data_IF_518433461150
#
_entry.id   IF_518433461150
#
_cell.length_a   1.000
_cell.length_b   1.000
_cell.length_c   1.000
_cell.angle_alpha   90.00
_cell.angle_beta   90.00
_cell.angle_gamma   90.00
#
_symmetry.space_group_name_H-M   'P 1'
#
loop_
_entity.id
_entity.type
_entity.pdbx_description
1 polymer ?
#
# COMPACT_ATOMS: atom_id res chain seq x y z
N UNK A 1 2.50 12.09 0.54
CA UNK A 1 3.15 11.20 0.49
C UNK A 1 4.16 11.13 1.08
N UNK A 2 4.84 10.91 1.85
CA UNK A 2 5.79 11.04 2.75
C UNK A 2 7.35 10.65 1.97
N UNK A 3 8.19 10.96 2.34
CA UNK A 3 9.85 10.22 1.25
C UNK A 3 9.85 9.46 1.75
N UNK A 4 9.67 8.99 2.55
CA UNK A 4 9.88 7.46 3.54
C UNK A 4 9.37 6.60 2.64
N UNK A 5 7.87 6.79 2.19
CA UNK A 5 6.96 5.75 1.66
C UNK A 5 7.01 5.77 0.74
N UNK A 6 7.40 6.42 -0.13
CA UNK A 6 8.06 6.70 -1.64
C UNK A 6 8.89 6.03 -1.76
N UNK A 7 10.21 5.88 -1.27
CA UNK A 7 11.38 4.99 -1.36
C UNK A 7 10.82 3.47 -0.85
N UNK A 8 10.08 3.58 0.24
CA UNK A 8 9.77 1.69 0.48
C UNK A 8 9.03 1.19 -1.12
N UNK A 9 7.75 2.33 -1.36
CA UNK A 9 7.41 1.99 -2.59
C UNK A 9 7.77 1.61 -4.18
N UNK A 10 9.18 2.13 -3.54
CA UNK A 10 10.06 1.99 -5.34
C UNK A 10 10.96 0.65 -5.04
N UNK A 11 11.63 0.42 -3.85
CA UNK A 11 12.43 -0.69 -3.94
C UNK A 11 11.62 -2.38 -2.88
N UNK A 12 10.14 -2.08 -3.66
CA UNK A 12 9.20 -3.19 -3.37
C UNK A 12 9.37 -4.33 -4.08
N UNK A 13 9.76 -6.01 -4.02
CA UNK A 13 10.25 -6.87 -4.49
C UNK A 13 9.11 -7.14 -5.68
N UNK A 14 9.30 -7.74 -7.14
CA UNK A 14 8.48 -8.21 -7.63
C UNK A 14 8.18 -9.36 -7.73
N UNK A 15 8.30 -10.08 -6.66
CA UNK A 15 7.96 -11.81 -6.19
C UNK A 15 6.63 -11.55 -5.79
N UNK A 16 5.73 -12.99 -5.43
CA UNK A 16 4.75 -13.35 -4.24
C UNK A 16 4.78 -12.94 -3.20
N UNK A 17 3.70 -12.67 -2.74
CA UNK A 17 3.94 -12.85 -1.34
C UNK A 17 2.98 -12.29 0.03
N UNK A 18 2.76 -11.68 0.55
CA UNK A 18 2.06 -10.47 1.37
C UNK A 18 2.58 -9.27 1.94
N UNK A 19 1.90 -8.35 1.85
CA UNK A 19 1.77 -7.02 2.59
C UNK A 19 0.96 -6.30 3.79
N UNK A 20 1.00 -5.39 4.43
CA UNK A 20 0.43 -4.60 5.48
C UNK A 20 0.26 -3.58 5.64
N UNK A 21 -0.82 -2.52 5.01
CA UNK A 21 -0.87 -1.14 5.40
C UNK A 21 -0.95 -0.76 6.68
N UNK A 22 -0.09 -0.04 7.51
CA UNK A 22 -0.49 0.46 8.71
C UNK A 22 -1.14 1.84 8.97
N UNK A 23 -1.27 2.32 9.85
CA UNK A 23 -1.71 4.03 9.78
C UNK A 23 -0.68 4.98 10.74
N UNK A 24 -1.09 5.91 10.57
CA UNK A 24 0.30 6.61 12.07
C UNK A 24 0.19 6.59 13.19
N UNK A 25 -0.38 5.22 13.63
CA UNK A 25 -0.06 4.60 15.00
C UNK A 25 0.39 3.68 14.50
N UNK A 26 0.82 3.12 13.53
CA UNK A 26 1.96 2.00 13.20
C UNK A 26 0.86 0.57 13.90
N UNK A 27 -0.51 0.57 13.78
CA UNK A 27 -1.63 -0.44 13.49
C UNK A 27 -2.01 -0.76 12.10
N UNK A 28 -1.70 -1.80 12.28
CA UNK A 28 -2.17 -2.91 10.87
C UNK A 28 -3.63 -2.53 10.33
N UNK A 29 -4.02 -2.13 9.14
CA UNK A 29 -5.49 -1.62 9.18
C UNK A 29 -5.61 -2.41 7.27
N UNK A 30 -4.87 -3.07 6.97
CA UNK A 30 -5.04 -4.21 5.67
C UNK A 30 -4.12 -5.00 5.30
N UNK A 31 -4.39 -6.92 5.47
CA UNK A 31 -3.62 -6.99 5.11
C UNK A 31 -3.93 -7.85 3.34
N UNK A 32 -2.99 -8.01 2.58
CA UNK A 32 -3.17 -8.35 1.39
C UNK A 32 -2.22 -9.33 1.09
N UNK A 33 -2.51 -10.37 -0.10
CA UNK A 33 -1.46 -11.19 -0.72
C UNK A 33 -1.44 -10.74 -2.01
N UNK A 34 -0.20 -11.06 -3.00
CA UNK A 34 -0.16 -10.66 -4.17
C UNK A 34 1.14 -11.94 -4.78
N UNK A 35 0.70 -12.03 -6.23
CA UNK A 35 1.91 -12.40 -7.16
C UNK A 35 3.01 -11.97 -7.59
N UNK A 36 2.74 -10.73 -7.41
CA UNK A 36 4.33 -9.38 -7.39
C UNK A 36 3.66 -8.13 -6.65
N UNK A 37 4.52 -7.98 -5.28
CA UNK A 37 3.94 -7.42 -4.39
C UNK A 37 3.95 -5.66 -4.46
N UNK A 38 5.65 -5.13 -5.75
CA UNK A 38 5.81 -4.02 -5.95
C UNK A 38 3.87 -3.82 -7.38
N UNK A 39 3.30 -4.21 -7.95
CA UNK A 39 2.73 -3.91 -8.48
C UNK A 39 1.64 -4.08 -8.33
N UNK A 40 1.22 -5.17 -7.12
CA UNK A 40 -0.19 -4.65 -6.32
C UNK A 40 -0.10 -3.52 -5.50
N UNK A 41 0.89 -3.54 -4.76
CA UNK A 41 0.87 -2.17 -3.69
C UNK A 41 1.25 -1.10 -4.57
N UNK A 42 1.81 -0.63 -5.24
CA UNK A 42 1.88 0.64 -5.99
C UNK A 42 0.07 1.08 -6.78
N UNK A 43 -0.45 0.05 -6.88
CA UNK A 43 -2.06 0.12 -7.78
C UNK A 43 -2.58 0.77 -6.57
N UNK A 44 -2.67 1.13 -5.22
CA UNK A 44 -3.26 1.65 -4.21
C UNK A 44 -2.62 3.10 -4.08
N UNK A 45 -1.77 3.44 -4.63
CA UNK A 45 -1.61 4.96 -4.65
C UNK A 45 -1.57 5.77 -6.20
N UNK A 46 -2.41 5.17 -7.10
CA UNK A 46 -2.49 5.37 -8.10
C UNK A 46 -4.19 6.08 -8.03
N UNK A 47 -4.34 7.62 -9.29
CA UNK A 47 -5.16 8.46 -8.99
C UNK A 47 -6.73 8.08 -8.95
N UNK A 48 -7.00 6.35 -9.65
CA UNK A 48 -8.19 6.28 -10.50
C UNK A 48 -8.81 5.28 -9.74
N UNK A 49 -9.08 5.43 -8.46
CA UNK A 49 -9.72 4.32 -7.55
C UNK A 49 -11.67 4.17 -8.07
N UNK A 50 -11.88 3.44 -8.22
CA UNK A 50 -13.00 3.00 -8.53
C UNK A 50 -13.92 2.82 -7.71
N UNK A 51 -13.71 2.21 -6.56
CA UNK A 51 -14.46 2.17 -5.19
C UNK A 51 -13.78 2.84 -3.82
N UNK A 52 -14.84 3.25 -3.19
CA UNK A 52 -14.82 4.76 -1.94
C UNK A 52 -14.74 3.70 -0.74
N UNK A 53 -14.00 2.33 -0.50
CA UNK A 53 -13.64 1.69 0.31
C UNK A 53 -12.04 1.91 0.27
N UNK A 54 -11.60 1.52 -0.92
CA UNK A 54 -10.38 1.66 -1.25
C UNK A 54 -9.60 2.76 -0.58
N UNK A 55 -10.60 4.60 -1.20
CA UNK A 55 -9.98 5.21 -1.38
C UNK A 55 -9.94 5.92 -0.23
N UNK A 56 -11.15 5.08 0.66
CA UNK A 56 -11.00 5.35 2.69
C UNK A 56 -10.11 4.78 3.00
N UNK A 57 -9.90 3.79 2.80
CA UNK A 57 -8.36 2.52 2.92
C UNK A 57 -6.80 3.71 2.75
N UNK A 58 -6.84 3.63 1.44
CA UNK A 58 -5.51 4.60 0.97
C UNK A 58 -5.43 5.69 1.71
N UNK A 59 -6.52 6.78 1.53
CA UNK A 59 -6.33 7.85 2.86
C UNK A 59 -5.62 7.47 4.30
N UNK A 60 -6.30 6.20 4.93
CA UNK A 60 -5.44 6.14 6.11
C UNK A 60 -4.08 5.08 6.04
N UNK A 61 -3.21 5.40 4.80
CA UNK A 61 -1.99 4.03 4.88
C UNK A 61 -1.01 5.22 5.30
N UNK A 62 -0.62 5.12 6.74
CA UNK A 62 1.66 6.09 6.70
C UNK A 62 2.16 4.82 6.19
N UNK A 63 1.89 4.02 6.41
CA UNK A 63 3.47 2.55 6.42
C UNK A 63 2.85 1.45 5.39
N UNK A 64 3.88 0.86 5.12
CA UNK A 64 4.05 -0.45 3.90
C UNK A 64 4.94 -1.19 4.24
#
# INVERSE_FOLDING_TARGET
>A
MSAQLQNKLSNLPANPGVYQFLNDKGKVIYVGKANNLRSRVKSYFQSNYTNAKTEVLVSKIKDV
#
